data_IF_640252495941
#
_entry.id   IF_640252495941
#
_cell.length_a   1.000
_cell.length_b   1.000
_cell.length_c   1.000
_cell.angle_alpha   90.00
_cell.angle_beta   90.00
_cell.angle_gamma   90.00
#
_symmetry.space_group_name_H-M   'P 1'
#
loop_
_entity.id
_entity.type
_entity.pdbx_description
1 polymer ?
#
# COMPACT_ATOMS: atom_id res chain seq x y z
N UNK A 1 7.09 18.27 2.59
CA UNK A 1 7.69 17.48 1.18
C UNK A 1 7.92 16.39 1.12
N UNK A 2 7.24 15.29 1.20
CA UNK A 2 7.65 13.87 0.72
C UNK A 2 7.00 13.52 -0.70
N UNK A 3 7.27 14.05 -1.79
CA UNK A 3 7.08 13.30 -2.74
C UNK A 3 7.55 12.29 -2.69
N UNK A 4 7.30 11.68 -2.69
CA UNK A 4 7.63 9.55 -2.97
C UNK A 4 7.40 8.68 -3.54
N UNK A 5 7.85 8.53 -4.80
CA UNK A 5 7.87 7.77 -6.17
C UNK A 5 8.27 6.44 -5.59
N UNK A 6 7.05 5.31 -5.89
CA UNK A 6 7.54 3.89 -5.96
C UNK A 6 7.00 3.25 -7.15
N UNK A 7 6.73 1.91 -6.76
CA UNK A 7 6.23 0.88 -7.49
C UNK A 7 5.29 0.23 -7.17
N UNK A 8 4.15 -0.45 -7.28
CA UNK A 8 3.53 -1.56 -7.03
C UNK A 8 3.86 -2.71 -7.51
N UNK A 9 4.35 -3.41 -6.84
CA UNK A 9 5.16 -4.78 -6.51
C UNK A 9 4.65 -5.92 -6.37
N UNK A 10 3.50 -5.89 -5.74
CA UNK A 10 2.71 -7.01 -5.85
C UNK A 10 0.70 -6.72 -5.54
N UNK A 11 0.09 -7.43 -5.82
CA UNK A 11 -1.12 -7.62 -5.22
C UNK A 11 -1.36 -9.04 -4.00
N UNK A 12 -2.31 -8.87 -3.04
CA UNK A 12 -2.76 -10.06 -2.03
C UNK A 12 -4.06 -9.80 -2.36
N UNK A 13 -4.89 -11.17 -1.73
CA UNK A 13 -5.82 -10.87 -1.20
C UNK A 13 -6.36 -11.52 0.08
N UNK A 14 -6.32 -11.28 0.83
CA UNK A 14 -6.39 -12.19 2.56
C UNK A 14 -8.04 -11.98 3.07
N UNK A 15 -8.34 -13.06 3.35
CA UNK A 15 -10.01 -13.54 3.92
C UNK A 15 -10.04 -12.71 5.49
N UNK A 16 -10.83 -11.73 5.53
CA UNK A 16 -11.21 -11.43 7.03
C UNK A 16 -11.61 -12.23 7.76
N UNK A 17 -11.88 -12.00 9.48
CA UNK A 17 -12.70 -12.77 10.13
C UNK A 17 -13.86 -12.59 9.78
N UNK A 18 -15.31 -13.65 9.33
CA UNK A 18 -16.37 -13.42 8.58
C UNK A 18 -16.53 -13.70 6.48
N UNK A 19 -15.40 -14.08 6.58
CA UNK A 19 -15.23 -13.98 5.09
C UNK A 19 -15.49 -12.95 3.97
N UNK A 20 -15.40 -11.70 4.81
CA UNK A 20 -14.82 -10.59 3.53
C UNK A 20 -13.74 -10.56 2.91
N UNK A 21 -13.85 -10.45 1.99
CA UNK A 21 -12.56 -10.14 1.14
C UNK A 21 -11.49 -8.95 1.03
N UNK A 22 -10.91 -8.47 2.09
CA UNK A 22 -10.00 -7.63 1.67
C UNK A 22 -8.89 -7.60 1.04
N UNK A 23 -8.16 -6.55 0.35
CA UNK A 23 -7.36 -6.32 -0.84
C UNK A 23 -6.27 -5.79 -0.67
N UNK A 24 -5.25 -5.89 -1.18
CA UNK A 24 -4.06 -5.65 -0.61
C UNK A 24 -2.83 -5.12 -1.24
N UNK A 25 -2.06 -4.01 -1.45
CA UNK A 25 -1.16 -4.11 -2.62
C UNK A 25 0.34 -3.61 -1.89
N UNK A 26 1.36 -4.10 -2.61
CA UNK A 26 2.23 -3.90 -1.90
C UNK A 26 2.96 -2.77 -2.49
N UNK A 27 3.85 -1.54 -2.17
CA UNK A 27 4.29 -0.56 -2.86
C UNK A 27 5.68 -0.77 -2.14
N UNK A 28 6.54 -0.65 -3.43
CA UNK A 28 8.19 -0.37 -2.95
C UNK A 28 8.46 1.40 -3.33
N UNK A 29 9.51 2.06 -2.15
CA UNK A 29 9.62 3.39 -2.76
C UNK A 29 10.90 3.32 -3.20
N UNK A 30 11.51 3.93 -4.05
CA UNK A 30 12.42 4.34 -4.34
C UNK A 30 13.74 4.74 -3.61
N UNK A 31 12.77 5.36 -1.99
CA UNK A 31 13.97 5.50 -0.99
C UNK A 31 13.08 5.08 0.05
N UNK A 32 13.94 4.65 1.13
CA UNK A 32 13.39 4.42 2.55
C UNK A 32 12.37 5.71 3.20
N UNK A 33 11.71 5.01 4.15
CA UNK A 33 10.18 6.11 4.30
C UNK A 33 10.08 6.29 5.76
N UNK A 34 11.16 4.72 6.29
CA UNK A 34 11.58 5.28 7.77
C UNK A 34 12.54 4.77 8.19
N UNK A 35 13.08 5.37 9.50
CA UNK A 35 14.30 5.73 9.68
C UNK A 35 15.12 4.30 10.24
N UNK A 36 14.09 2.78 10.20
CA UNK A 36 14.66 1.41 9.95
C UNK A 36 15.10 0.79 8.12
N UNK A 37 15.01 1.60 7.56
CA UNK A 37 15.66 1.65 5.58
C UNK A 37 14.61 0.73 5.43
N UNK A 38 13.64 0.64 5.84
CA UNK A 38 12.32 0.08 5.11
C UNK A 38 11.56 1.17 3.65
N UNK A 39 11.77 0.23 2.74
CA UNK A 39 11.10 0.61 1.14
C UNK A 39 9.94 -0.02 0.88
N UNK A 40 9.50 -0.87 1.87
CA UNK A 40 8.16 -1.61 1.53
C UNK A 40 6.92 -1.37 1.87
N UNK A 41 5.95 -0.85 1.93
CA UNK A 41 4.70 -1.24 2.57
C UNK A 41 3.16 -1.62 2.07
N UNK A 42 2.45 -2.58 2.72
CA UNK A 42 1.49 -2.67 2.10
C UNK A 42 0.54 -2.41 2.71
N UNK A 43 -0.76 -1.73 1.70
CA UNK A 43 -2.08 -1.00 1.64
C UNK A 43 -3.03 -1.89 1.83
N UNK A 44 -4.44 -1.70 2.39
CA UNK A 44 -5.01 -2.05 2.81
C UNK A 44 -6.27 -1.36 1.27
N UNK A 45 -6.87 -1.65 0.50
CA UNK A 45 -7.51 -0.91 -0.60
C UNK A 45 -8.52 -1.38 -1.23
N UNK A 46 -9.58 -0.78 -1.45
CA UNK A 46 -11.06 -1.22 -2.01
C UNK A 46 -10.90 -2.12 -3.11
N UNK A 47 -11.77 -2.95 -3.36
CA UNK A 47 -11.84 -3.86 -4.56
C UNK A 47 -11.65 -3.61 -6.44
N UNK A 48 -12.08 -2.24 -6.41
CA UNK A 48 -12.65 -1.43 -7.65
C UNK A 48 -10.83 -0.36 -8.06
N UNK A 49 -10.20 -0.15 -6.91
CA UNK A 49 -8.70 0.26 -7.20
C UNK A 49 -7.82 -1.37 -7.02
N UNK A 50 -8.01 -2.08 -6.27
CA UNK A 50 -7.41 -3.25 -6.54
C UNK A 50 -7.24 -4.17 -7.97
N UNK A 51 -8.31 -3.97 -8.77
CA UNK A 51 -8.42 -4.75 -9.86
C UNK A 51 -8.16 -3.18 -10.99
N UNK A 52 -8.11 -1.91 -10.65
CA UNK A 52 -7.60 -1.25 -11.62
C UNK A 52 -6.26 -1.06 -11.86
N UNK A 53 -5.38 -1.44 -10.21
CA UNK A 53 -4.12 -1.49 -9.99
C UNK A 53 -3.27 -2.11 -11.10
N UNK A 54 -2.03 -2.11 -11.65
CA UNK A 54 -1.60 -2.68 -12.51
C UNK A 54 -0.17 -3.40 -11.90
N UNK A 55 0.10 -4.26 -11.47
CA UNK A 55 1.68 -4.51 -11.20
C UNK A 55 2.35 -3.94 -12.13
N UNK A 56 3.65 -3.47 -11.59
CA UNK A 56 4.47 -2.29 -12.18
C UNK A 56 4.01 -1.20 -12.26
N UNK A 57 3.08 -0.90 -11.86
CA UNK A 57 2.81 0.58 -12.06
C UNK A 57 3.55 1.74 -11.26
N UNK A 58 3.67 2.65 -11.72
CA UNK A 58 4.28 4.10 -11.08
C UNK A 58 3.20 4.43 -10.07
N UNK A 59 3.67 4.72 -8.83
CA UNK A 59 2.64 5.74 -7.92
C UNK A 59 3.78 6.49 -7.53
N UNK A 60 3.14 7.71 -7.40
CA UNK A 60 3.62 9.08 -7.11
C UNK A 60 2.64 9.57 -5.93
N UNK A 61 2.89 9.62 -4.94
CA UNK A 61 1.91 9.65 -3.72
C UNK A 61 2.61 11.20 -2.47
N UNK A 62 1.53 12.05 -2.34
CA UNK A 62 1.88 13.03 -1.16
C UNK A 62 1.99 12.28 -0.10
N UNK A 63 2.77 11.84 -0.08
CA UNK A 63 2.81 10.61 1.72
C UNK A 63 3.12 11.85 2.69
N UNK A 64 1.88 12.91 2.82
CA UNK A 64 2.28 13.77 3.95
C UNK A 64 0.95 12.98 4.88
N UNK A 65 1.27 12.83 5.73
CA UNK A 65 0.05 11.44 6.47
C UNK A 65 -0.43 10.12 6.48
N UNK A 66 -0.09 9.27 6.76
CA UNK A 66 -1.27 7.87 6.28
C UNK A 66 -2.95 8.80 5.61
N UNK A 67 -3.24 8.51 4.38
CA UNK A 67 -4.25 9.04 4.10
C UNK A 67 -5.89 8.60 4.73
N UNK A 68 -6.31 9.51 5.43
CA UNK A 68 -7.33 9.02 5.92
C UNK A 68 -8.37 7.78 5.39
N UNK A 69 -7.68 6.64 5.81
CA UNK A 69 -8.74 5.63 4.45
C UNK A 69 -7.57 4.68 4.41
N UNK A 70 -6.43 4.58 3.99
CA UNK A 70 -5.22 3.70 4.56
C UNK A 70 -4.55 3.50 5.34
N UNK A 71 -5.41 2.85 7.01
CA UNK A 71 -5.30 3.06 7.87
C UNK A 71 -4.09 1.60 8.09
N UNK A 72 -2.52 1.86 8.63
CA UNK A 72 -1.63 0.91 8.41
C UNK A 72 -1.96 -0.04 9.61
N UNK A 73 -2.28 -0.88 8.98
CA UNK A 73 -2.84 -2.62 9.58
C UNK A 73 -1.37 -2.47 10.52
N UNK A 74 -1.20 -2.49 11.84
CA UNK A 74 -0.19 -2.30 12.71
C UNK A 74 -0.80 -3.32 13.33
N UNK A 75 -0.41 -5.18 12.93
CA UNK A 75 -0.62 -6.26 13.24
C UNK A 75 -0.30 -6.22 14.87
N UNK A 76 -0.79 -6.38 15.87
CA UNK A 76 -0.89 -7.06 17.37
C UNK A 76 -1.62 -8.58 17.31
#
# INVERSE_FOLDING_TARGET
MTHRTGRVIGKRNKYGLFGRKKYFISVRFDQSFDRKGTDRCEYEVDSDLFNNIIVGAFVKGEFEQVPEGLRPVYFY
#
